data_IF_033707146863
#
_entry.id   IF_033707146863
#
_cell.length_a   1.000
_cell.length_b   1.000
_cell.length_c   1.000
_cell.angle_alpha   90.00
_cell.angle_beta   90.00
_cell.angle_gamma   90.00
#
_symmetry.space_group_name_H-M   'P 1'
#
loop_
_entity.id
_entity.type
_entity.pdbx_description
1 polymer ?
#
# COMPACT_ATOMS: atom_id res chain seq x y z
N UNK A 1 -9.68 6.14 12.38
CA UNK A 1 -9.71 6.48 11.37
C UNK A 1 -9.77 5.69 10.13
N UNK A 2 -10.36 5.85 8.92
CA UNK A 2 -11.11 4.98 7.90
C UNK A 2 -9.76 5.26 7.07
N UNK A 3 -8.68 4.28 6.20
CA UNK A 3 -7.86 4.06 5.73
C UNK A 3 -7.81 4.33 4.17
N UNK A 4 -9.14 3.18 3.95
CA UNK A 4 -9.55 2.90 2.63
C UNK A 4 -10.82 2.56 2.63
N UNK A 5 -11.39 2.63 1.23
CA UNK A 5 -13.18 2.41 0.84
C UNK A 5 -12.82 2.13 -0.67
N UNK A 6 -13.87 1.01 -0.16
CA UNK A 6 -13.58 0.57 -1.90
C UNK A 6 -15.38 -0.04 -2.28
N UNK A 7 -15.54 0.60 -3.69
CA UNK A 7 -17.10 -0.11 -3.53
C UNK A 7 -17.04 -0.95 -4.74
N UNK A 8 -17.27 -1.83 -4.59
CA UNK A 8 -17.39 -3.30 -5.37
C UNK A 8 -19.14 -4.42 -5.43
N UNK A 9 -19.74 -4.44 -6.39
CA UNK A 9 -20.79 -5.54 -6.40
C UNK A 9 -22.04 -4.96 -5.54
N UNK A 10 -22.15 -3.62 -5.35
CA UNK A 10 -23.30 -3.33 -4.80
C UNK A 10 -22.88 -3.07 -3.07
N UNK A 11 -21.96 -3.75 -2.54
CA UNK A 11 -20.85 -3.79 -1.61
C UNK A 11 -20.40 -2.30 -1.29
N UNK A 12 -19.76 -1.99 -0.08
CA UNK A 12 -18.82 -0.85 0.40
C UNK A 12 -18.22 -1.97 1.58
N UNK A 13 -16.42 -1.58 1.20
CA UNK A 13 -15.84 -2.15 2.40
C UNK A 13 -14.80 -0.53 2.56
N UNK A 14 -14.85 -0.91 4.37
CA UNK A 14 -14.21 0.51 4.75
C UNK A 14 -12.85 -0.58 5.33
N UNK A 15 -11.65 -0.11 5.19
CA UNK A 15 -10.51 -0.31 5.90
C UNK A 15 -10.14 0.48 6.84
N UNK A 16 -9.82 0.23 8.29
CA UNK A 16 -9.25 0.58 9.46
C UNK A 16 -8.18 0.00 10.33
N UNK A 17 -7.92 1.01 11.48
CA UNK A 17 -7.04 0.26 11.77
C UNK A 17 -8.06 0.48 13.99
N UNK A 18 -7.99 -0.18 15.14
CA UNK A 18 -8.13 -0.13 16.14
C UNK A 18 -6.99 -0.17 17.28
N UNK A 19 -7.24 0.57 17.74
CA UNK A 19 -5.76 0.28 18.99
C UNK A 19 -6.30 -0.05 20.16
N UNK A 20 -5.91 -0.60 21.39
CA UNK A 20 -5.93 -1.60 21.94
C UNK A 20 -4.52 -1.66 22.41
N UNK A 21 -4.68 -0.97 23.77
CA UNK A 21 -3.19 -0.63 24.51
C UNK A 21 -2.30 -0.10 24.28
N UNK A 22 -1.63 -1.08 24.01
CA UNK A 22 0.23 -0.70 23.07
C UNK A 22 0.16 -1.28 21.37
N UNK A 23 -1.21 -1.94 21.06
CA UNK A 23 -1.49 -2.05 19.65
C UNK A 23 -2.29 -1.99 19.00
N UNK A 24 -1.95 -1.61 17.41
CA UNK A 24 -3.07 -1.47 16.27
C UNK A 24 -3.32 -2.61 15.84
N UNK A 25 -4.72 -3.14 15.38
CA UNK A 25 -4.84 -3.84 14.53
C UNK A 25 -5.82 -3.78 13.66
N UNK A 26 -5.45 -4.23 12.37
CA UNK A 26 -6.17 -4.49 11.08
C UNK A 26 -7.08 -4.80 11.02
N UNK A 27 -8.00 -3.74 10.16
CA UNK A 27 -9.50 -4.18 10.22
C UNK A 27 -9.93 -3.70 8.89
N UNK A 28 -11.47 -4.44 8.44
CA UNK A 28 -11.80 -4.48 7.22
C UNK A 28 -13.48 -4.90 7.51
N UNK A 29 -14.22 -3.75 7.22
CA UNK A 29 -15.98 -3.91 7.79
C UNK A 29 -16.45 -3.89 6.13
N UNK A 30 -17.61 -4.63 5.96
CA UNK A 30 -18.15 -4.25 4.54
C UNK A 30 -20.18 -4.34 5.29
N UNK A 31 -20.59 -3.41 4.19
CA UNK A 31 -21.92 -3.37 4.12
C UNK A 31 -22.75 -3.35 2.88
N UNK A 32 -24.04 -3.79 2.81
CA UNK A 32 -24.26 -3.64 1.45
C UNK A 32 -24.91 -1.99 1.08
N UNK A 33 -24.77 -2.07 -0.19
CA UNK A 33 -25.32 -0.60 -0.39
C UNK A 33 -26.83 -1.01 0.00
N UNK A 34 -26.94 0.59 0.93
CA UNK A 34 -28.52 0.99 0.75
C UNK A 34 -28.84 2.13 1.52
N UNK A 35 -29.17 2.81 0.63
CA UNK A 35 -29.81 4.54 0.58
C UNK A 35 -30.10 4.62 1.83
N UNK A 36 -30.71 3.82 2.80
CA UNK A 36 -31.44 3.88 4.13
C UNK A 36 -30.59 4.18 5.23
N UNK A 37 -29.81 2.61 5.33
CA UNK A 37 -29.00 2.41 6.20
C UNK A 37 -28.00 1.73 5.86
N UNK A 38 -26.66 2.25 6.33
CA UNK A 38 -25.47 0.79 5.99
C UNK A 38 -25.15 0.20 7.55
N UNK A 39 -25.18 -0.70 7.46
CA UNK A 39 -24.78 -1.82 8.78
C UNK A 39 -23.61 -2.61 7.85
N UNK A 40 -22.73 -2.11 8.72
CA UNK A 40 -21.36 -2.55 8.76
C UNK A 40 -20.93 -3.86 9.25
N UNK A 41 -20.60 -5.23 8.52
CA UNK A 41 -20.33 -6.35 9.32
C UNK A 41 -18.48 -6.74 9.08
N UNK A 42 -18.03 -7.68 10.05
CA UNK A 42 -16.54 -7.98 10.54
C UNK A 42 -16.55 -8.89 8.85
N UNK A 43 -15.54 -7.72 7.72
CA UNK A 43 -14.80 -8.56 6.61
C UNK A 43 -13.90 -9.17 7.23
N UNK A 44 -12.89 -8.82 7.41
CA UNK A 44 -11.78 -9.22 8.04
C UNK A 44 -10.99 -8.31 9.24
N UNK A 45 -10.58 -9.44 10.12
CA UNK A 45 -9.44 -9.08 11.24
C UNK A 45 -8.31 -9.98 11.30
N UNK A 46 -7.36 -8.32 11.49
CA UNK A 46 -6.05 -9.20 11.80
C UNK A 46 -6.07 -9.30 13.05
N UNK A 47 -4.91 -10.57 13.45
CA UNK A 47 -4.81 -10.95 15.25
C UNK A 47 -3.55 -10.55 15.33
N UNK A 48 -2.48 -9.69 13.93
CA UNK A 48 -1.61 -9.68 14.52
C UNK A 48 -1.33 -8.03 15.45
N UNK A 49 -0.28 -7.79 16.55
CA UNK A 49 -0.65 -6.61 16.99
C UNK A 49 0.57 -5.65 16.06
N UNK A 50 0.45 -4.77 15.32
CA UNK A 50 1.30 -3.92 14.66
C UNK A 50 1.78 -2.97 15.79
N UNK A 51 2.63 -2.27 15.52
CA UNK A 51 3.02 -0.65 16.55
C UNK A 51 2.16 0.53 15.81
N UNK A 52 1.99 0.36 14.29
CA UNK A 52 1.32 1.46 13.53
C UNK A 52 1.00 1.07 12.30
N UNK A 53 -0.25 1.12 12.23
CA UNK A 53 -0.81 0.74 10.85
C UNK A 53 -1.01 1.73 9.80
N UNK A 54 -0.67 1.69 8.55
CA UNK A 54 -0.79 3.00 7.64
C UNK A 54 -1.53 2.25 6.17
N UNK A 55 -1.55 3.51 5.50
CA UNK A 55 -2.07 2.72 3.74
C UNK A 55 -3.58 1.99 4.20
N UNK A 56 -3.81 0.83 3.66
CA UNK A 56 -5.01 -0.03 3.83
C UNK A 56 -5.43 0.53 2.38
N UNK A 57 -5.43 1.03 1.13
CA UNK A 57 -6.11 0.89 -0.14
C UNK A 57 -6.59 -0.48 -0.53
N UNK A 58 -7.74 -0.59 -1.09
CA UNK A 58 -8.24 -2.01 -1.55
C UNK A 58 -8.73 -1.54 -2.82
N UNK A 59 -8.60 -2.91 -3.54
CA UNK A 59 -9.01 -3.42 -4.99
C UNK A 59 -9.70 -4.90 -5.52
N UNK A 60 -10.27 -4.59 -5.75
CA UNK A 60 -11.01 -5.71 -5.85
C UNK A 60 -9.98 -6.67 -7.24
N UNK A 61 -9.48 -8.22 -6.68
CA UNK A 61 -8.58 -8.90 -7.97
C UNK A 61 -9.16 -10.18 -7.79
N UNK A 62 -8.57 -10.70 -9.22
CA UNK A 62 -8.86 -11.79 -9.28
C UNK A 62 -7.67 -12.99 -9.50
N UNK A 63 -7.21 -13.69 -8.16
CA UNK A 63 -6.06 -14.06 -8.19
C UNK A 63 -6.22 -15.67 -8.58
N UNK A 64 -5.53 -16.33 -9.17
CA UNK A 64 -5.80 -17.54 -9.62
C UNK A 64 -7.11 -18.68 -9.94
N UNK A 65 -7.96 -17.95 -10.69
CA UNK A 65 -9.28 -17.87 -10.56
C UNK A 65 -10.15 -17.49 -8.83
N UNK A 66 -9.72 -16.58 -7.90
CA UNK A 66 -10.31 -16.67 -6.68
C UNK A 66 -10.34 -15.27 -6.65
N UNK A 67 -11.80 -14.89 -6.45
CA UNK A 67 -11.77 -13.68 -6.12
C UNK A 67 -11.84 -13.20 -5.04
N UNK A 68 -10.88 -11.90 -4.56
CA UNK A 68 -10.34 -11.73 -3.40
C UNK A 68 -10.13 -9.86 -3.43
N UNK A 69 -9.97 -9.65 -2.53
CA UNK A 69 -9.10 -7.98 -2.28
C UNK A 69 -7.69 -8.01 -2.02
N UNK A 70 -6.73 -7.15 -2.90
CA UNK A 70 -5.79 -6.87 -2.74
C UNK A 70 -5.48 -5.41 -1.84
N UNK A 71 -4.82 -5.49 -0.94
CA UNK A 71 -4.72 -4.43 0.24
C UNK A 71 -3.54 -4.33 0.68
N UNK A 72 -3.20 -2.89 -0.12
CA UNK A 72 -1.93 -2.14 0.46
C UNK A 72 -2.25 -1.79 2.11
N UNK A 73 -0.99 -2.49 3.23
CA UNK A 73 -0.82 -2.47 4.41
C UNK A 73 0.55 -2.06 4.74
N UNK A 74 1.10 -0.35 4.86
CA UNK A 74 1.92 0.00 5.35
C UNK A 74 2.18 0.11 6.63
N UNK A 75 3.78 0.18 7.13
CA UNK A 75 3.44 0.75 8.56
C UNK A 75 4.21 2.58 8.59
N UNK A 76 3.68 2.61 9.57
CA UNK A 76 3.43 4.49 9.94
C UNK A 76 4.78 4.54 10.54
N UNK A 77 5.12 6.23 10.80
CA UNK A 77 6.91 6.50 11.49
C UNK A 77 7.33 5.35 12.26
N UNK A 78 8.45 4.93 12.35
CA UNK A 78 8.70 4.00 13.02
C UNK A 78 9.99 4.68 13.67
N UNK A 79 10.32 4.70 15.04
CA UNK A 79 11.70 4.82 15.55
C UNK A 79 12.50 3.89 15.72
N UNK A 80 12.35 2.53 15.16
CA UNK A 80 13.19 1.12 15.53
C UNK A 80 13.49 0.53 14.03
N UNK A 81 14.53 0.25 14.14
CA UNK A 81 14.50 -0.99 13.04
C UNK A 81 13.39 -2.23 13.25
N UNK A 82 12.92 -2.24 11.88
CA UNK A 82 11.67 -2.99 11.94
C UNK A 82 12.20 -4.27 11.02
N UNK A 83 12.09 -5.10 11.20
CA UNK A 83 11.98 -6.57 10.28
C UNK A 83 11.19 -7.04 9.60
N UNK A 84 9.75 -6.21 10.16
CA UNK A 84 8.54 -6.38 9.51
C UNK A 84 8.31 -6.71 7.84
N UNK A 85 8.78 -5.78 7.31
CA UNK A 85 9.06 -5.29 5.91
C UNK A 85 9.20 -6.91 5.02
N UNK A 86 10.29 -7.30 5.81
CA UNK A 86 10.94 -8.21 5.02
C UNK A 86 10.72 -10.05 5.48
N UNK A 87 9.91 -9.48 6.62
CA UNK A 87 9.49 -11.01 7.15
C UNK A 87 7.79 -12.00 6.71
N UNK A 88 8.20 -12.74 5.94
CA UNK A 88 6.69 -13.41 5.58
C UNK A 88 5.88 -13.76 5.84
N UNK A 89 5.77 -13.61 7.70
CA UNK A 89 4.93 -14.11 8.50
C UNK A 89 3.70 -13.15 8.83
N UNK A 90 4.16 -11.89 8.71
CA UNK A 90 3.36 -10.38 9.18
C UNK A 90 2.43 -9.55 8.08
N UNK A 91 1.74 -9.29 8.12
CA UNK A 91 0.71 -8.61 7.01
C UNK A 91 1.61 -7.16 6.90
N UNK A 92 2.15 -6.51 7.73
CA UNK A 92 2.66 -5.59 8.08
C UNK A 92 4.10 -5.35 7.02
N UNK A 93 3.75 -3.98 6.43
CA UNK A 93 4.72 -4.05 5.26
C UNK A 93 4.33 -4.45 3.85
N UNK A 94 3.45 -4.65 3.79
CA UNK A 94 3.06 -5.81 2.65
C UNK A 94 1.75 -5.67 1.74
N UNK A 95 1.44 -6.14 0.47
CA UNK A 95 0.18 -6.44 -0.42
C UNK A 95 -0.08 -7.37 0.09
N UNK A 96 -1.68 -7.77 0.57
CA UNK A 96 -1.72 -8.74 0.82
C UNK A 96 -3.01 -9.35 -0.28
N UNK A 97 -3.26 -10.49 -0.63
CA UNK A 97 -4.50 -10.82 -1.02
C UNK A 97 -5.61 -11.57 -0.08
N UNK A 98 -6.63 -11.06 -0.08
CA UNK A 98 -7.67 -11.78 0.86
C UNK A 98 -8.84 -12.40 0.25
N UNK A 99 -8.95 -13.27 0.47
CA UNK A 99 -9.92 -14.30 -0.54
C UNK A 99 -11.67 -14.02 -0.16
N UNK A 100 -12.11 -13.57 -0.72
CA UNK A 100 -13.97 -13.35 -0.54
C UNK A 100 -14.78 -14.30 0.04
N UNK A 101 -14.16 -15.16 -0.03
CA UNK A 101 -15.30 -16.44 0.59
C UNK A 101 -14.70 -16.80 1.77
N UNK A 102 -13.38 -17.09 1.84
CA UNK A 102 -12.48 -17.60 2.82
C UNK A 102 -12.07 -16.79 4.15
N UNK A 103 -12.21 -15.37 3.61
CA UNK A 103 -11.11 -14.85 4.58
C UNK A 103 -10.19 -14.48 4.41
N UNK A 104 -9.49 -16.02 4.37
CA UNK A 104 -7.88 -15.84 4.72
C UNK A 104 -7.49 -14.88 3.77
N UNK A 105 -5.95 -14.93 3.95
CA UNK A 105 -4.84 -13.59 3.27
C UNK A 105 -3.53 -14.84 2.94
N UNK A 106 -3.27 -14.53 1.66
CA UNK A 106 -2.00 -14.38 1.50
C UNK A 106 -0.94 -13.37 1.58
N UNK A 107 0.21 -13.08 1.38
CA UNK A 107 1.20 -12.14 1.26
C UNK A 107 1.09 -12.02 -0.21
N UNK A 108 0.96 -11.10 -0.71
CA UNK A 108 0.91 -11.03 -1.79
C UNK A 108 2.06 -10.46 -2.91
N UNK A 109 2.98 -9.51 -2.01
CA UNK A 109 4.04 -8.92 -2.40
C UNK A 109 4.67 -8.04 -1.17
N UNK A 110 5.78 -8.24 -0.30
CA UNK A 110 6.71 -7.49 1.12
C UNK A 110 7.82 -6.34 0.01
N UNK A 111 8.45 -6.11 1.47
CA UNK A 111 9.24 -5.08 1.03
C UNK A 111 8.72 -3.85 0.87
N UNK A 112 7.77 -3.21 1.34
CA UNK A 112 6.60 -2.10 1.32
C UNK A 112 7.47 -0.79 2.13
N UNK A 113 6.94 0.41 2.65
CA UNK A 113 7.27 1.22 3.28
C UNK A 113 5.66 1.63 3.62
N UNK A 114 5.37 2.48 3.03
CA UNK A 114 3.72 2.79 3.35
C UNK A 114 3.32 3.04 1.50
N UNK A 115 2.86 2.17 1.14
CA UNK A 115 1.67 2.28 0.14
C UNK A 115 0.44 2.97 -0.03
N UNK A 116 0.44 4.39 -0.71
CA UNK A 116 -0.51 4.99 -0.11
C UNK A 116 -1.32 5.22 -1.06
N UNK A 117 -1.39 4.52 -2.61
CA UNK A 117 -2.21 3.94 -3.93
C UNK A 117 -2.05 2.79 -4.01
N UNK A 118 -3.36 2.88 -4.26
CA UNK A 118 -3.20 0.70 -5.21
C UNK A 118 -4.30 0.87 -6.37
N UNK A 119 -3.57 0.32 -7.10
CA UNK A 119 -4.86 0.34 -9.02
C UNK A 119 -4.23 -1.11 -9.16
N UNK A 120 -5.73 -1.67 -9.68
CA UNK A 120 -5.62 -2.63 -10.78
C UNK A 120 -6.06 -2.29 -11.99
N UNK A 121 -5.19 -2.02 -13.16
CA UNK A 121 -6.01 -2.20 -14.44
C UNK A 121 -5.59 -3.49 -15.16
N UNK A 122 -6.32 -4.22 -15.66
CA UNK A 122 -6.20 -5.35 -16.03
C UNK A 122 -5.44 -6.47 -15.63
N UNK A 123 -4.90 -6.48 -15.99
CA UNK A 123 -3.12 -7.41 -15.45
C UNK A 123 -2.04 -7.09 -14.86
N UNK A 124 -2.18 -5.25 -14.73
CA UNK A 124 -1.58 -4.68 -14.05
C UNK A 124 -1.60 -3.94 -13.03
N UNK A 125 -1.22 -4.33 -11.77
CA UNK A 125 -1.41 -3.78 -10.07
C UNK A 125 -0.29 -3.02 -10.19
N UNK A 126 -0.24 -1.51 -9.37
CA UNK A 126 0.47 -0.30 -9.24
C UNK A 126 0.19 0.07 -7.91
N UNK A 127 1.16 0.22 -7.54
CA UNK A 127 1.32 0.95 -6.12
C UNK A 127 1.93 2.13 -6.18
N UNK A 128 1.61 3.03 -5.61
CA UNK A 128 2.08 4.13 -5.18
C UNK A 128 2.80 4.46 -4.02
N UNK A 129 4.17 4.71 -3.47
CA UNK A 129 3.95 4.66 -1.75
C UNK A 129 4.90 5.42 -1.63
N UNK A 130 4.69 5.90 -0.38
CA UNK A 130 6.22 7.03 0.35
C UNK A 130 7.44 6.37 1.26
N UNK A 131 8.39 7.29 0.56
CA UNK A 131 9.87 6.92 0.74
C UNK A 131 10.20 7.20 1.93
N UNK A 132 10.73 7.29 2.47
CA UNK A 132 11.84 8.01 3.75
C UNK A 132 12.07 9.53 3.03
N UNK A 133 13.09 9.97 3.94
CA UNK A 133 13.38 11.73 3.85
C UNK A 133 14.14 11.42 1.81
N UNK A 134 12.98 11.99 0.93
CA UNK A 134 13.12 11.67 -0.80
C UNK A 134 12.25 9.99 -0.64
N UNK A 135 12.22 9.89 -2.27
CA UNK A 135 12.25 8.41 -2.76
C UNK A 135 11.02 7.76 -2.84
N UNK A 136 9.85 8.78 -3.05
CA UNK A 136 8.74 8.32 -2.73
C UNK A 136 8.29 7.59 -4.52
N UNK A 137 7.77 6.23 -4.51
CA UNK A 137 8.05 5.47 -5.67
C UNK A 137 6.42 5.14 -6.23
N UNK A 138 6.43 4.54 -7.53
CA UNK A 138 5.76 4.00 -8.50
C UNK A 138 6.00 2.49 -8.70
N UNK A 139 5.62 1.76 -8.33
CA UNK A 139 5.68 0.01 -8.64
C UNK A 139 4.70 -0.41 -8.86
N UNK A 140 5.49 -1.21 -10.05
CA UNK A 140 4.81 -2.75 -10.29
C UNK A 140 4.71 -3.79 -9.72
N UNK A 141 3.33 -3.41 -9.39
CA UNK A 141 3.78 -5.37 -8.06
C UNK A 141 3.15 -6.60 -9.07
N UNK A 142 4.09 -7.60 -8.69
CA UNK A 142 4.04 -9.19 -9.07
C UNK A 142 3.92 -9.56 -7.78
N UNK A 143 3.18 -10.84 -8.27
CA UNK A 143 3.04 -11.91 -7.36
C UNK A 143 4.66 -12.36 -6.60
N UNK A 144 4.53 -12.88 -5.13
CA UNK A 144 5.73 -12.94 -4.47
C UNK A 144 6.86 -12.12 -4.51
N UNK A 145 6.69 -10.72 -5.41
CA UNK A 145 7.86 -9.93 -5.30
C UNK A 145 8.34 -8.73 -3.96
N UNK A 146 9.35 -8.55 -4.25
CA UNK A 146 10.08 -7.93 -3.05
C UNK A 146 10.86 -6.15 -3.39
N UNK A 147 10.27 -5.77 -2.44
CA UNK A 147 10.61 -4.31 -3.10
C UNK A 147 11.65 -3.33 -2.17
N UNK A 148 12.38 -4.38 -1.47
CA UNK A 148 13.42 -4.41 -0.74
C UNK A 148 13.47 -3.46 0.42
N UNK A 149 12.57 -2.53 0.92
CA UNK A 149 12.27 -1.75 2.30
C UNK A 149 12.29 -2.98 3.05
N UNK A 150 13.42 -2.63 4.41
CA UNK A 150 13.70 -1.34 4.36
C UNK A 150 15.47 -1.22 4.22
N UNK A 151 15.84 -2.10 3.63
CA UNK A 151 16.81 -2.50 2.74
C UNK A 151 17.87 -1.55 1.88
N UNK A 152 16.42 -1.56 0.94
CA UNK A 152 16.71 -0.75 -0.32
C UNK A 152 15.64 0.81 -0.26
N UNK A 153 16.27 1.95 -0.36
CA UNK A 153 15.58 3.13 -1.30
C UNK A 153 16.13 4.23 -1.86
N UNK A 154 15.62 4.80 -2.91
CA UNK A 154 15.88 6.23 -3.10
C UNK A 154 16.08 7.37 -2.43
N UNK A 155 15.52 7.38 -1.24
CA UNK A 155 15.53 8.32 -0.56
C UNK A 155 16.46 8.46 0.63
N UNK A 156 16.29 9.25 1.83
CA UNK A 156 17.56 9.14 2.69
C UNK A 156 16.86 9.55 3.91
N UNK A 157 17.39 8.51 5.59
CA UNK A 157 17.21 8.21 6.44
C UNK A 157 16.95 9.68 7.59
N UNK A 158 15.56 9.81 7.62
CA UNK A 158 15.77 11.04 9.09
C UNK A 158 16.59 11.03 9.97
N UNK A 159 17.17 12.12 9.96
CA UNK A 159 18.11 12.49 11.30
C UNK A 159 17.93 11.86 12.56
N UNK A 160 16.39 12.27 12.98
CA UNK A 160 16.35 11.96 14.28
C UNK A 160 15.38 10.68 14.51
N UNK A 161 15.14 9.86 13.71
CA UNK A 161 14.16 8.62 13.58
C UNK A 161 14.73 7.23 13.56
N UNK A 162 15.68 7.27 12.67
CA UNK A 162 16.47 6.18 11.84
C UNK A 162 17.78 5.61 12.01
N UNK A 163 18.34 6.68 13.03
CA UNK A 163 19.50 6.16 14.04
C UNK A 163 19.39 4.28 14.16
N UNK A 164 19.05 3.04 12.96
CA UNK A 164 19.32 1.97 13.48
C UNK A 164 20.17 1.53 12.80
N UNK A 165 21.15 0.10 12.85
CA UNK A 165 22.47 -0.44 11.70
C UNK A 165 22.09 -0.06 10.28
N UNK A 166 20.56 -0.17 9.70
CA UNK A 166 20.50 -0.36 8.24
C UNK A 166 20.92 1.69 7.64
N UNK A 167 19.84 2.39 8.27
CA UNK A 167 20.00 3.92 8.16
C UNK A 167 20.93 4.47 8.80
N UNK A 168 21.83 3.87 9.75
CA UNK A 168 23.39 4.55 9.57
C UNK A 168 24.39 4.04 8.34
N UNK A 169 24.20 2.88 7.95
CA UNK A 169 25.09 2.42 6.77
C UNK A 169 24.37 3.63 5.26
N UNK A 170 23.47 4.06 5.42
CA UNK A 170 22.64 4.52 4.27
C UNK A 170 21.81 3.04 3.30
N UNK A 171 20.69 4.00 3.10
CA UNK A 171 19.61 2.29 1.85
C UNK A 171 20.50 2.14 0.67
N UNK A 172 20.70 0.96 0.15
CA UNK A 172 21.16 1.00 -1.34
C UNK A 172 20.09 1.54 -1.92
N UNK A 173 21.02 2.21 -3.30
CA UNK A 173 20.16 2.72 -4.64
C UNK A 173 19.84 2.52 -5.16
N UNK A 174 20.08 1.38 -5.55
CA UNK A 174 19.55 0.02 -6.45
C UNK A 174 19.08 -0.89 -6.18
N UNK A 175 17.95 -1.13 -6.46
CA UNK A 175 17.39 -2.55 -6.14
C UNK A 175 17.70 -3.56 -6.45
N UNK A 176 17.60 -3.41 -7.76
CA UNK A 176 17.96 -4.58 -8.90
C UNK A 176 19.44 -5.55 -8.19
N UNK A 177 20.32 -4.24 -8.14
CA UNK A 177 21.54 -5.31 -7.73
C UNK A 177 21.44 -5.80 -6.55
N UNK A 178 20.68 -5.62 -5.82
CA UNK A 178 20.60 -6.32 -4.48
C UNK A 178 19.45 -7.07 -4.46
N UNK A 179 18.94 -7.81 -5.63
CA UNK A 179 17.87 -8.72 -5.94
C UNK A 179 16.38 -8.14 -5.19
N UNK A 180 15.98 -6.84 -5.13
CA UNK A 180 14.74 -6.37 -4.99
C UNK A 180 14.53 -6.02 -6.72
N UNK A 181 13.01 -5.72 -6.35
CA UNK A 181 12.10 -4.96 -7.92
C UNK A 181 12.51 -3.56 -7.78
N UNK A 182 12.63 -3.53 -8.79
CA UNK A 182 12.87 -1.64 -8.98
C UNK A 182 11.61 -1.04 -9.29
N UNK A 183 11.51 0.09 -8.62
CA UNK A 183 10.11 0.78 -8.90
C UNK A 183 10.31 1.39 -10.91
N UNK A 184 9.31 1.51 -10.82
CA UNK A 184 9.10 1.97 -12.53
C UNK A 184 9.79 3.44 -12.55
N UNK A 185 9.56 4.12 -11.03
CA UNK A 185 9.67 5.54 -11.20
C UNK A 185 9.70 5.82 -9.69
N UNK A 186 10.80 6.69 -9.27
CA UNK A 186 11.22 7.51 -7.83
C UNK A 186 11.22 9.02 -7.76
N UNK A 187 10.76 9.39 -7.27
CA UNK A 187 10.48 10.79 -6.61
C UNK A 187 11.26 11.40 -5.83
N UNK A 188 12.86 11.88 -6.41
CA UNK A 188 13.87 12.64 -5.78
C UNK A 188 13.64 13.84 -6.10
N UNK A 189 13.35 15.16 -5.33
CA UNK A 189 12.56 15.14 -3.62
C UNK A 189 11.46 14.67 -3.89
N UNK A 190 10.74 13.68 -2.67
CA UNK A 190 9.59 12.95 -2.17
C UNK A 190 8.41 14.10 -2.45
N UNK A 191 7.10 13.84 -2.97
CA UNK A 191 6.19 14.73 -3.71
C UNK A 191 5.13 14.66 -2.80
N UNK A 192 5.41 13.54 -1.78
CA UNK A 192 4.46 13.19 -0.96
C UNK A 192 3.00 12.07 -1.52
N UNK A 193 3.53 11.19 -1.82
CA UNK A 193 2.70 10.55 -3.19
C UNK A 193 1.64 10.03 -2.69
N UNK A 194 0.32 9.83 -3.28
CA UNK A 194 -0.85 9.63 -2.11
C UNK A 194 -1.78 8.64 -3.59
N UNK A 195 -2.93 8.13 -3.77
CA UNK A 195 -3.48 7.54 -4.96
C UNK A 195 -3.24 7.93 -6.23
N UNK A 196 -3.52 6.74 -6.87
CA UNK A 196 -3.47 6.75 -8.38
C UNK A 196 -4.85 5.95 -8.98
N UNK A 197 -5.13 6.84 -9.80
CA UNK A 197 -6.22 5.93 -10.81
C UNK A 197 -5.88 6.36 -12.29
N UNK A 198 -6.63 5.29 -12.96
CA UNK A 198 -6.94 5.48 -14.17
C UNK A 198 -7.36 6.26 -14.88
N UNK A 199 -7.22 7.38 -15.54
CA UNK A 199 -8.49 8.37 -16.15
C UNK A 199 -9.29 7.47 -17.16
N UNK A 200 -10.89 7.93 -16.66
CA UNK A 200 -11.29 7.38 -17.77
C UNK A 200 -11.35 7.85 -19.22
N UNK A 201 -11.69 6.96 -20.25
CA UNK A 201 -11.50 7.58 -21.56
C UNK A 201 -13.33 8.77 -21.88
N UNK A 202 -14.05 8.65 -21.14
CA UNK A 202 -15.08 9.62 -21.36
C UNK A 202 -14.17 11.26 -21.10
N UNK A 203 -12.98 11.07 -19.89
CA UNK A 203 -12.76 12.22 -19.11
C UNK A 203 -12.06 13.03 -20.28
N UNK A 204 -11.30 12.76 -21.34
CA UNK A 204 -10.85 13.39 -22.42
C UNK A 204 -9.68 12.41 -23.38
N UNK A 205 -10.04 12.45 -24.29
CA UNK A 205 -9.70 11.89 -25.40
C UNK A 205 -8.03 11.97 -25.55
N UNK A 206 -7.09 13.23 -24.92
CA UNK A 206 -6.11 13.27 -25.37
C UNK A 206 -5.38 12.83 -23.96
N UNK A 207 -6.09 11.76 -22.87
CA UNK A 207 -5.63 11.82 -22.00
C UNK A 207 -5.80 10.08 -21.51
N UNK A 208 -6.57 9.48 -22.55
CA UNK A 208 -6.90 7.68 -22.54
C UNK A 208 -5.40 7.49 -22.58
N UNK A 209 -5.64 6.38 -21.61
CA UNK A 209 -4.52 4.96 -21.27
C UNK A 209 -3.84 6.02 -19.98
N UNK A 210 -3.79 6.71 -19.45
CA UNK A 210 -2.92 7.78 -18.77
C UNK A 210 -3.73 7.35 -17.80
N UNK A 211 -2.62 7.43 -16.35
CA UNK A 211 -2.94 7.95 -15.09
C UNK A 211 -2.73 8.78 -14.42
N UNK A 212 -3.72 9.31 -13.43
CA UNK A 212 -3.30 10.75 -12.66
C UNK A 212 -3.37 9.86 -11.17
N UNK A 213 -2.25 10.57 -10.26
CA UNK A 213 -1.67 10.47 -9.23
C UNK A 213 -1.52 11.82 -8.84
N UNK A 214 -2.10 11.63 -7.20
CA UNK A 214 -2.00 12.89 -6.64
C UNK A 214 -0.75 13.11 -5.12
N UNK A 215 -0.34 14.26 -4.95
CA UNK A 215 0.61 14.76 -4.57
C UNK A 215 0.15 15.38 -3.29
N UNK A 216 0.90 15.36 -1.88
CA UNK A 216 0.52 15.82 -0.87
C UNK A 216 0.86 17.12 -0.56
N UNK A 217 2.77 16.51 -0.78
CA UNK A 217 3.52 18.13 -0.54
C UNK A 217 3.60 19.10 -1.20
N UNK A 218 3.10 18.90 -2.64
CA UNK A 218 3.36 20.11 -3.52
C UNK A 218 1.82 20.50 -3.86
N UNK A 219 0.98 19.62 -3.50
CA UNK A 219 -0.59 19.83 -3.64
C UNK A 219 -0.81 19.93 -5.13
N UNK A 220 -0.35 19.11 -5.80
CA UNK A 220 -0.74 18.72 -7.16
C UNK A 220 -1.16 17.55 -7.46
N UNK A 221 -1.44 16.99 -9.19
CA UNK A 221 -2.00 16.37 -9.76
C UNK A 221 -0.70 15.73 -10.70
N UNK A 222 -0.35 14.70 -11.25
CA UNK A 222 0.49 14.13 -11.77
C UNK A 222 -0.27 13.19 -13.08
N UNK A 223 0.13 13.71 -14.09
CA UNK A 223 -0.57 12.50 -15.71
C UNK A 223 0.69 11.76 -15.91
N UNK A 224 0.88 10.51 -15.89
CA UNK A 224 1.23 9.76 -16.05
C UNK A 224 1.10 8.79 -17.48
#
# INVERSE_FOLDING_TARGET
>A
HVNGTLIHNNKIYESYHIRKEECEYFRIVVADINIKNLEFKDFYSSNECGPKYSAGRMQFFNHESQDGLLVSIGMGAYNKPSTFPQDKKTIISKIIFINLNTKKHIVYSLGHRNPQGLLVDGKNIISTEHGPHGGDEINKIIFQGNYGWPIASYGTAYDDVDKNEISSKGYLKSHSDSGFIEPVYAFVPSIGISQIIKIPNSFSKLWQNNYLLSSLNDQSLYRI
#
